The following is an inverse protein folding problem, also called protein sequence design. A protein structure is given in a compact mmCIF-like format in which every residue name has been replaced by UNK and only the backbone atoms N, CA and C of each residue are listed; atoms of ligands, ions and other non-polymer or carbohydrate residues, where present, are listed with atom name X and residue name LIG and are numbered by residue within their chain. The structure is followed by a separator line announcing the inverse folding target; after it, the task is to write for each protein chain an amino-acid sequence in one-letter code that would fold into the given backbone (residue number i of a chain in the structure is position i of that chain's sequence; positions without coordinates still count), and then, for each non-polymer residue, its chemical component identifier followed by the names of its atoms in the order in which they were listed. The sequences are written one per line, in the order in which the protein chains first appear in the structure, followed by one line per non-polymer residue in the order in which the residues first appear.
data_IF_914219053556
#
_entry.id   IF_914219053556
#
_cell.length_a   1.000
_cell.length_b   1.000
_cell.length_c   1.000
_cell.angle_alpha   90.00
_cell.angle_beta   90.00
_cell.angle_gamma   90.00
#
_symmetry.space_group_name_H-M   'P 1'
#
loop_
_entity.id
_entity.type
_entity.pdbx_description
1 polymer ?
#
# COMPACT_ATOMS: atom_id res chain seq x y z
N UNK A 1 16.28 4.03 -13.01
CA UNK A 1 15.71 4.71 -12.32
C UNK A 1 14.15 4.99 -13.28
N UNK A 2 12.47 4.62 -12.58
CA UNK A 2 11.35 4.90 -12.98
C UNK A 2 11.07 5.75 -13.72
N UNK A 3 10.57 5.72 -14.54
CA UNK A 3 9.52 7.53 -15.11
C UNK A 3 8.70 7.85 -14.11
N UNK A 4 8.00 7.83 -13.42
CA UNK A 4 6.81 7.36 -12.54
C UNK A 4 7.57 9.15 -11.38
N UNK A 5 6.93 9.79 -11.95
CA UNK A 5 6.79 11.14 -10.47
C UNK A 5 5.88 11.04 -9.65
N UNK A 6 6.25 10.45 -7.97
CA UNK A 6 5.08 10.03 -7.22
C UNK A 6 5.09 11.65 -6.77
N UNK A 7 3.78 11.74 -7.17
CA UNK A 7 2.99 13.40 -6.40
C UNK A 7 2.81 13.11 -4.64
N UNK A 8 3.50 14.01 -4.08
CA UNK A 8 3.64 14.06 -2.89
C UNK A 8 2.90 15.31 -1.88
N UNK A 9 1.82 15.38 -0.91
CA UNK A 9 0.50 15.97 -0.45
C UNK A 9 0.94 15.64 0.96
N UNK A 10 1.57 17.14 1.81
CA UNK A 10 2.15 16.77 2.88
C UNK A 10 0.86 16.92 3.93
N UNK A 11 0.93 16.14 5.22
CA UNK A 11 0.12 16.66 6.36
C UNK A 11 0.71 17.50 7.27
N UNK A 12 -0.27 18.59 6.72
CA UNK A 12 -0.51 19.75 8.17
C UNK A 12 -0.69 19.54 9.43
N UNK A 13 -1.61 18.54 9.79
CA UNK A 13 -1.52 18.27 11.43
C UNK A 13 -0.76 16.90 11.55
N UNK A 14 0.19 16.22 11.79
CA UNK A 14 0.67 14.95 11.98
C UNK A 14 0.19 14.30 13.37
N UNK A 15 0.00 12.99 13.39
CA UNK A 15 -0.67 12.67 14.70
C UNK A 15 0.62 12.38 15.75
N UNK A 16 0.48 12.55 16.84
CA UNK A 16 1.58 12.39 18.02
C UNK A 16 1.32 10.80 18.09
N UNK A 17 2.66 10.33 18.45
CA UNK A 17 3.75 9.52 18.19
C UNK A 17 3.34 8.40 19.07
N UNK A 18 3.29 7.40 19.17
CA UNK A 18 2.56 6.54 20.51
C UNK A 18 4.19 6.03 21.32
N UNK A 19 4.01 5.69 22.31
CA UNK A 19 5.51 5.48 23.13
C UNK A 19 6.09 3.62 22.89
N UNK A 20 6.94 4.25 22.71
CA UNK A 20 7.12 2.46 22.53
C UNK A 20 7.37 1.00 22.79
N UNK A 21 6.76 0.97 24.57
CA UNK A 21 6.43 0.39 24.98
C UNK A 21 4.45 0.27 24.85
N UNK A 22 4.32 0.65 24.07
CA UNK A 22 2.21 1.19 24.23
C UNK A 22 2.05 0.67 22.72
N UNK A 23 3.33 0.27 21.92
CA UNK A 23 2.91 -0.15 20.55
C UNK A 23 1.79 -1.38 20.47
N UNK A 24 0.94 -1.70 20.00
CA UNK A 24 -0.11 -2.70 19.77
C UNK A 24 0.20 -2.79 18.09
N UNK A 25 0.06 -4.37 17.77
CA UNK A 25 0.11 -4.16 16.38
C UNK A 25 -1.24 -3.95 15.57
N UNK A 26 -1.57 -3.48 15.06
CA UNK A 26 -2.07 -2.93 14.27
C UNK A 26 -2.99 -1.69 14.32
N UNK A 27 -3.09 -0.98 15.37
CA UNK A 27 -3.56 -0.02 16.14
C UNK A 27 -2.91 1.97 15.62
N UNK A 28 -1.91 2.00 15.20
CA UNK A 28 -1.60 3.57 15.10
C UNK A 28 -0.94 3.36 13.60
N UNK A 29 -1.69 4.34 12.50
CA UNK A 29 -1.11 4.28 11.19
C UNK A 29 -0.75 5.90 11.46
N UNK A 30 0.21 5.62 10.37
CA UNK A 30 1.01 7.17 9.90
C UNK A 30 0.16 8.17 9.46
N UNK A 31 1.63 9.14 8.93
CA UNK A 31 0.70 10.25 8.72
C UNK A 31 0.03 10.35 7.08
N UNK A 32 0.90 9.36 6.54
CA UNK A 32 0.61 9.33 4.71
C UNK A 32 0.26 8.09 4.87
N UNK A 33 -0.10 7.81 3.58
CA UNK A 33 -0.77 6.64 2.54
C UNK A 33 -0.19 6.77 1.28
N UNK A 34 -0.04 5.86 0.37
CA UNK A 34 0.31 5.62 -1.03
C UNK A 34 -0.54 5.23 -1.56
N UNK A 35 -1.30 6.10 -2.48
CA UNK A 35 -1.94 5.72 -3.69
C UNK A 35 -1.88 5.32 -5.03
N UNK A 36 -2.19 4.60 -5.85
CA UNK A 36 -2.10 4.70 -7.20
C UNK A 36 -3.15 3.48 -7.90
N UNK A 37 -3.60 4.30 -9.01
CA UNK A 37 -4.99 4.36 -9.69
C UNK A 37 -4.41 3.05 -10.72
N UNK A 38 -5.49 2.17 -11.09
CA UNK A 38 -5.83 1.09 -12.22
C UNK A 38 -6.84 1.34 -13.38
N UNK A 39 -6.33 1.75 -14.45
CA UNK A 39 -7.58 1.52 -15.41
C UNK A 39 -7.22 0.60 -16.83
N UNK A 40 -8.04 -0.25 -17.43
CA UNK A 40 -7.66 -0.98 -18.53
C UNK A 40 -6.79 0.17 -19.95
N UNK A 41 -6.90 1.51 -19.72
CA UNK A 41 -7.37 2.63 -20.42
C UNK A 41 -5.62 2.99 -20.66
N UNK A 42 -5.04 2.95 -18.88
CA UNK A 42 -3.65 3.96 -18.83
C UNK A 42 -2.98 2.82 -17.69
N UNK A 43 -3.10 1.52 -18.08
CA UNK A 43 -2.55 1.04 -16.72
C UNK A 43 -2.44 1.59 -15.44
N UNK A 44 -1.51 1.20 -14.43
CA UNK A 44 -1.39 1.64 -13.42
C UNK A 44 -0.43 3.27 -13.62
N UNK A 45 -1.28 4.54 -12.56
CA UNK A 45 -1.20 5.68 -12.92
C UNK A 45 -1.66 6.57 -11.96
N UNK A 46 -1.15 7.73 -12.16
CA UNK A 46 -1.42 8.90 -10.81
C UNK A 46 -1.07 8.11 -9.70
N UNK A 47 0.09 7.74 -9.35
CA UNK A 47 0.77 7.19 -8.19
C UNK A 47 1.21 8.83 -7.80
N UNK A 48 0.47 8.54 -5.91
CA UNK A 48 0.88 9.93 -5.10
C UNK A 48 1.18 9.33 -3.57
N UNK A 49 1.53 10.12 -2.79
CA UNK A 49 1.65 9.72 -1.22
C UNK A 49 0.87 11.39 -0.81
N UNK A 50 -0.49 10.47 0.16
CA UNK A 50 -1.26 11.93 0.71
C UNK A 50 -1.67 11.53 2.53
N UNK A 51 -2.42 12.42 2.70
CA UNK A 51 -2.30 11.78 4.19
C UNK A 51 -3.67 10.84 4.27
N UNK A 52 -3.23 10.20 5.64
CA UNK A 52 -3.81 8.97 6.00
C UNK A 52 -5.50 9.47 5.91
N UNK A 53 -5.99 8.84 5.18
CA UNK A 53 -8.09 9.05 5.30
C UNK A 53 -8.59 8.04 5.10
N UNK A 54 -9.71 7.69 5.06
CA UNK A 54 -10.62 7.25 4.84
C UNK A 54 -10.85 6.62 3.16
N UNK A 55 -11.31 6.12 2.82
CA UNK A 55 -11.66 6.03 1.31
C UNK A 55 -13.11 5.77 1.13
N UNK A 56 -13.28 6.64 0.27
CA UNK A 56 -14.70 6.40 -0.21
C UNK A 56 -15.00 5.75 -1.35
N UNK A 57 -15.78 4.74 -1.05
CA UNK A 57 -16.33 3.75 -2.42
C UNK A 57 -17.66 3.51 -2.68
N UNK A 58 -17.72 2.79 -3.67
CA UNK A 58 -19.51 2.76 -4.37
C UNK A 58 -19.91 1.56 -3.59
N UNK A 59 -21.19 1.78 -2.74
CA UNK A 59 -21.59 0.71 -2.04
C UNK A 59 -21.30 -1.22 -3.09
N UNK A 60 -21.60 -0.71 -4.40
CA UNK A 60 -21.42 -1.57 -5.27
C UNK A 60 -20.10 -2.08 -6.14
N UNK A 61 -19.09 -1.72 -5.34
CA UNK A 61 -18.32 -2.27 -5.44
C UNK A 61 -17.10 -3.45 -5.41
N UNK A 62 -16.86 -3.70 -6.55
CA UNK A 62 -16.89 -5.63 -6.40
C UNK A 62 -15.50 -5.76 -5.00
N UNK A 63 -14.84 -5.18 -4.84
CA UNK A 63 -14.24 -5.87 -3.25
C UNK A 63 -15.51 -5.81 -2.18
N UNK A 64 -16.50 -5.51 -2.09
CA UNK A 64 -17.72 -5.50 -1.03
C UNK A 64 -18.37 -7.03 -1.68
N UNK A 65 -18.53 -7.27 -2.65
CA UNK A 65 -19.31 -8.20 -3.43
C UNK A 65 -18.42 -9.93 -3.61
N UNK A 66 -17.65 -9.63 -4.15
CA UNK A 66 -16.90 -10.50 -4.46
C UNK A 66 -15.50 -11.23 -4.07
N UNK A 67 -14.97 -9.82 -3.06
CA UNK A 67 -13.59 -9.96 -2.05
C UNK A 67 -12.46 -9.74 -3.13
N UNK A 68 -12.39 -9.07 -3.86
CA UNK A 68 -11.55 -9.04 -5.11
C UNK A 68 -10.59 -8.16 -4.70
N UNK A 69 -9.95 -8.48 -3.78
CA UNK A 69 -8.38 -8.30 -3.09
C UNK A 69 -7.41 -8.85 -2.96
N UNK A 70 -6.46 -8.07 -2.34
CA UNK A 70 -4.96 -8.68 -2.38
C UNK A 70 -4.60 -7.67 -1.06
N UNK A 71 -3.17 -8.96 -0.26
CA UNK A 71 -2.59 -7.80 0.24
C UNK A 71 -1.01 -8.42 0.32
N UNK A 72 -0.21 -7.43 0.87
CA UNK A 72 1.00 -8.04 1.50
C UNK A 72 1.15 -7.34 2.86
N UNK A 73 2.51 -8.19 3.32
CA UNK A 73 3.12 -7.96 4.82
C UNK A 73 4.82 -7.92 4.27
N UNK A 74 5.22 -6.55 5.25
CA UNK A 74 6.76 -6.33 5.49
C UNK A 74 6.87 -5.44 6.60
N UNK A 75 8.20 -5.28 6.74
CA UNK A 75 8.32 -4.14 7.77
C UNK A 75 9.74 -3.61 7.76
N UNK A 76 9.89 -2.26 8.24
CA UNK A 76 10.79 -1.25 7.95
C UNK A 76 11.49 -1.43 9.52
N UNK A 77 12.99 -1.51 9.41
CA UNK A 77 13.65 -2.04 10.52
C UNK A 77 14.69 -0.68 10.77
N UNK A 78 14.20 0.14 12.09
CA UNK A 78 15.63 1.36 12.55
C UNK A 78 17.23 0.55 12.98
N UNK A 79 18.03 0.78 11.91
CA UNK A 79 19.36 0.29 12.81
C UNK A 79 19.93 0.81 14.04
N UNK A 80 20.68 0.54 14.48
CA UNK A 80 21.21 1.22 15.73
C UNK A 80 22.22 2.57 15.08
N UNK A 81 22.88 2.38 13.84
CA UNK A 81 23.05 3.48 13.05
C UNK A 81 22.50 4.66 12.60
N UNK A 82 21.01 4.43 12.83
CA UNK A 82 20.30 5.11 12.75
C UNK A 82 19.29 4.75 11.18
N UNK A 83 19.75 4.19 10.62
CA UNK A 83 19.44 3.79 9.07
C UNK A 83 18.18 2.93 9.26
N UNK A 84 17.66 3.20 8.47
CA UNK A 84 16.07 2.74 8.21
C UNK A 84 16.24 1.52 6.79
N UNK A 85 16.17 -0.09 6.82
CA UNK A 85 15.80 -0.93 5.88
C UNK A 85 14.72 -1.69 5.82
N UNK A 86 14.89 -2.46 4.80
CA UNK A 86 12.92 -3.23 4.49
C UNK A 86 13.96 -4.60 4.57
N UNK A 87 13.47 -5.48 5.07
CA UNK A 87 14.24 -6.61 4.90
C UNK A 87 13.37 -8.00 3.44
N UNK A 88 13.75 -8.13 2.90
CA UNK A 88 13.58 -8.72 1.21
C UNK A 88 12.16 -7.93 0.38
N UNK A 89 12.58 -6.62 0.38
CA UNK A 89 11.25 -6.43 -0.57
C UNK A 89 10.40 -7.30 -1.70
N UNK A 90 11.23 -7.22 -2.22
CA UNK A 90 11.54 -8.28 -3.75
C UNK A 90 10.74 -9.23 -3.53
N UNK A 91 11.15 -10.00 -2.68
CA UNK A 91 10.16 -11.29 -1.97
C UNK A 91 8.58 -10.78 -2.37
N UNK A 92 8.65 -9.97 -1.26
CA UNK A 92 6.61 -9.79 -1.05
C UNK A 92 6.56 -9.05 -2.53
N UNK A 93 6.97 -8.49 -3.38
CA UNK A 93 6.50 -7.92 -4.63
C UNK A 93 6.39 -8.72 -5.79
N UNK A 94 7.06 -9.88 -5.54
CA UNK A 94 7.07 -11.30 -6.34
C UNK A 94 5.65 -11.88 -6.15
N UNK A 95 5.23 -12.56 -4.43
CA UNK A 95 3.85 -12.67 -3.80
C UNK A 95 2.77 -11.92 -4.24
N UNK A 96 3.13 -10.56 -4.10
CA UNK A 96 2.07 -9.69 -4.64
C UNK A 96 1.19 -10.41 -5.76
N UNK A 97 2.21 -9.86 -7.29
CA UNK A 97 1.94 -10.28 -8.28
C UNK A 97 1.13 -11.88 -8.26
N UNK A 98 1.73 -12.82 -7.72
CA UNK A 98 1.56 -14.22 -7.95
C UNK A 98 -0.06 -14.12 -7.28
N UNK A 99 -0.43 -13.00 -6.27
CA UNK A 99 -1.97 -13.12 -5.75
C UNK A 99 -2.74 -12.65 -6.70
N UNK A 100 -2.06 -11.10 -7.88
CA UNK A 100 -2.59 -10.74 -8.52
C UNK A 100 -3.40 -11.68 -9.61
N UNK A 101 -2.55 -12.34 -9.90
CA UNK A 101 -2.66 -13.29 -11.29
C UNK A 101 -3.53 -13.84 -10.72
N UNK A 102 -3.66 -14.60 -9.20
CA UNK A 102 -4.94 -15.78 -8.65
C UNK A 102 -5.86 -15.12 -9.10
N UNK A 103 -6.12 -13.58 -8.28
CA UNK A 103 -7.23 -12.82 -8.55
C UNK A 103 -7.59 -11.78 -9.99
N UNK A 104 -7.07 -12.46 -10.96
CA UNK A 104 -7.68 -11.97 -12.01
C UNK A 104 -7.27 -9.92 -11.55
N UNK A 105 -6.16 -9.76 -11.00
CA UNK A 105 -5.41 -8.21 -11.27
C UNK A 105 -4.68 -7.95 -11.90
N UNK A 106 -4.58 -6.92 -12.33
CA UNK A 106 -3.13 -6.33 -13.24
C UNK A 106 -1.74 -6.61 -12.33
N UNK A 107 -1.00 -7.58 -12.95
CA UNK A 107 0.50 -7.23 -12.54
C UNK A 107 0.94 -5.39 -12.23
N UNK A 108 1.78 -5.22 -11.03
CA UNK A 108 2.14 -4.25 -11.08
C UNK A 108 3.85 -4.76 -11.28
N UNK A 109 4.42 -3.23 -11.40
CA UNK A 109 5.74 -3.16 -11.68
C UNK A 109 6.49 -3.36 -10.04
N UNK A 110 7.11 -4.31 -9.85
CA UNK A 110 7.77 -4.57 -8.70
C UNK A 110 8.79 -3.78 -8.27
N UNK A 111 9.72 -3.07 -9.20
CA UNK A 111 10.82 -1.89 -8.91
C UNK A 111 10.23 -1.15 -8.49
N UNK A 112 9.27 -0.11 -9.15
CA UNK A 112 8.17 0.67 -8.74
C UNK A 112 7.78 0.78 -7.76
N UNK A 113 7.29 -0.06 -7.38
CA UNK A 113 6.49 -0.77 -5.91
C UNK A 113 7.53 -0.45 -4.67
N UNK A 114 8.38 -1.03 -4.93
CA UNK A 114 9.69 -0.99 -4.07
C UNK A 114 10.10 0.12 -3.80
N UNK A 115 10.38 0.78 -4.66
CA UNK A 115 10.52 2.41 -5.15
C UNK A 115 9.80 3.52 -3.97
N UNK A 116 8.35 3.08 -4.33
CA UNK A 116 7.15 3.97 -3.83
C UNK A 116 7.22 3.08 -2.20
N UNK A 117 7.40 2.13 -1.65
CA UNK A 117 7.52 1.58 -0.15
C UNK A 117 8.57 2.70 0.02
N UNK A 118 9.70 2.59 -0.89
CA UNK A 118 11.11 3.30 0.10
C UNK A 118 10.39 5.13 0.01
N UNK A 119 10.18 5.35 -0.80
CA UNK A 119 9.44 7.24 -0.58
C UNK A 119 8.80 7.18 0.46
N UNK A 120 7.56 6.08 0.54
CA UNK A 120 6.61 6.59 1.62
C UNK A 120 7.07 6.42 3.24
N UNK A 121 8.05 5.62 3.30
CA UNK A 121 8.71 5.13 4.42
C UNK A 121 10.13 6.03 4.67
N UNK A 122 10.62 6.64 3.93
CA UNK A 122 11.38 8.57 3.83
C UNK A 122 10.54 9.22 4.12
N UNK A 123 9.42 9.51 4.20
CA UNK A 123 8.33 10.45 4.23
C UNK A 123 8.09 10.03 5.83
N UNK A 124 8.00 8.35 6.32
CA UNK A 124 7.44 8.62 7.37
C UNK A 124 8.69 8.14 8.27
N UNK A 125 9.98 8.39 8.02
CA UNK A 125 10.87 7.50 8.73
C UNK A 125 10.91 8.15 10.13
N UNK A 126 10.05 9.20 10.69
CA UNK A 126 9.81 9.30 12.31
C UNK A 126 9.26 8.71 13.13
N UNK A 127 8.03 7.66 12.12
CA UNK A 127 7.04 6.73 12.50
C UNK A 127 8.08 5.34 12.94
N UNK A 128 9.30 5.00 11.83
CA UNK A 128 9.85 3.86 12.35
C UNK A 128 10.26 3.55 13.55
N UNK A 129 10.46 3.05 14.38
CA UNK A 129 10.34 2.87 15.85
C UNK A 129 11.67 2.31 15.77
N UNK A 130 12.76 2.98 17.14
CA UNK A 130 14.04 2.72 17.25
C UNK A 130 14.29 1.37 18.73
N UNK A 131 13.11 1.03 19.46
CA UNK A 131 13.07 0.28 20.35
C UNK A 131 13.77 -1.53 19.92
N UNK A 132 14.35 -2.21 20.95
CA UNK A 132 14.85 -3.26 20.40
C UNK A 132 13.45 -4.06 20.25
N UNK A 133 13.57 -5.30 18.90
CA UNK A 133 12.27 -5.70 18.65
C UNK A 133 11.10 -4.99 17.94
N UNK A 134 11.15 -4.14 17.63
CA UNK A 134 9.89 -2.95 17.21
C UNK A 134 10.40 -2.86 15.67
N UNK A 135 9.34 -2.46 15.17
CA UNK A 135 9.29 -2.13 13.28
C UNK A 135 8.23 -1.48 12.94
N UNK A 136 8.43 -0.80 12.06
CA UNK A 136 7.27 -0.07 10.91
C UNK A 136 6.76 -0.97 10.17
N UNK A 137 5.65 -1.66 10.23
CA UNK A 137 4.87 -2.82 9.44
C UNK A 137 4.09 -2.19 8.59
N UNK A 138 4.78 -2.32 7.00
CA UNK A 138 3.89 -2.00 5.93
C UNK A 138 3.02 -3.08 5.22
N UNK A 139 1.98 -2.43 5.03
CA UNK A 139 0.48 -3.13 4.23
C UNK A 139 0.18 -2.61 2.58
N UNK A 140 1.42 -3.41 2.01
CA UNK A 140 0.42 -2.83 0.55
C UNK A 140 -0.97 -3.58 0.28
N UNK A 141 -2.10 -3.11 -0.68
CA UNK A 141 -2.90 -3.81 -0.56
C UNK A 141 -3.66 -3.52 -1.98
N UNK A 142 -4.19 -3.99 -2.80
CA UNK A 142 -5.22 -3.90 -3.83
C UNK A 142 -6.13 -4.35 -3.69
N UNK A 143 -7.42 -3.40 -4.18
CA UNK A 143 -8.95 -3.46 -4.46
C UNK A 143 -9.59 -3.11 -5.45
N UNK A 144 -10.47 -3.77 -5.83
CA UNK A 144 -11.44 -3.74 -7.01
C UNK A 144 -12.40 -2.86 -6.66
N UNK A 145 -12.41 -1.37 -7.26
CA UNK A 145 -13.29 -0.41 -6.53
C UNK A 145 -14.57 -0.37 -8.16
N UNK A 146 -14.71 -1.03 -8.71
CA UNK A 146 -15.67 -0.87 -9.65
C UNK A 146 -17.29 -1.19 -9.42
N UNK A 147 -18.29 -0.41 -9.27
CA UNK A 147 -19.40 -0.72 -9.18
C UNK A 147 -20.17 -1.66 -10.02
N UNK A 148 -19.84 -2.86 -9.95
CA UNK A 148 -20.70 -4.13 -10.27
C UNK A 148 -21.02 -5.38 -9.63
N UNK A 149 -22.34 -5.92 -10.33
CA UNK A 149 -22.94 -6.83 -9.65
C UNK A 149 -23.39 -7.82 -10.60
N UNK A 150 -22.65 -7.58 -12.36
CA UNK A 150 -23.13 -8.47 -12.97
C UNK A 150 -22.54 -9.85 -12.61
N UNK A 151 -22.93 -11.07 -13.39
CA UNK A 151 -22.41 -11.99 -12.98
C UNK A 151 -21.60 -12.70 -13.82
N UNK A 152 -20.16 -12.58 -12.81
CA UNK A 152 -18.98 -12.55 -12.76
C UNK A 152 -18.27 -14.08 -13.65
N UNK A 153 -18.33 -13.68 -14.89
CA UNK A 153 -17.58 -14.86 -15.74
C UNK A 153 -16.25 -14.95 -14.91
N UNK A 154 -15.70 -15.66 -15.06
CA UNK A 154 -14.23 -15.53 -14.61
C UNK A 154 -13.22 -14.90 -15.65
N UNK A 155 -13.39 -14.91 -16.69
CA UNK A 155 -12.84 -14.40 -17.96
C UNK A 155 -13.44 -12.74 -18.20
N UNK A 156 -13.96 -12.11 -17.71
CA UNK A 156 -14.55 -10.99 -17.90
C UNK A 156 -14.60 -10.30 -16.53
N UNK A 157 -13.45 -10.15 -16.22
CA UNK A 157 -13.56 -9.09 -14.84
C UNK A 157 -12.63 -8.11 -15.94
N UNK A 158 -13.41 -7.11 -16.49
CA UNK A 158 -12.97 -6.28 -17.05
C UNK A 158 -12.54 -4.72 -15.80
N UNK A 159 -11.46 -5.34 -15.29
CA UNK A 159 -11.09 -4.46 -13.85
C UNK A 159 -10.92 -2.92 -14.36
N UNK A 160 -11.99 -2.14 -14.55
CA UNK A 160 -11.83 -0.74 -14.31
C UNK A 160 -11.17 0.51 -13.37
N UNK A 161 -11.39 0.07 -11.70
CA UNK A 161 -10.38 1.09 -11.23
C UNK A 161 -10.13 0.06 -9.62
N UNK A 162 -8.45 -0.02 -9.89
CA UNK A 162 -7.71 -0.66 -8.31
C UNK A 162 -7.42 0.84 -7.96
N UNK A 163 -6.78 0.18 -6.32
CA UNK A 163 -6.02 0.86 -5.82
C UNK A 163 -4.86 0.15 -5.15
N UNK A 164 -3.86 0.80 -5.47
CA UNK A 164 -2.73 -0.01 -4.40
C UNK A 164 -2.70 0.86 -3.49
N UNK A 165 -2.69 0.87 -2.34
CA UNK A 165 -2.73 1.11 -0.88
C UNK A 165 -2.09 0.93 -0.11
N UNK A 166 -0.61 1.26 0.61
CA UNK A 166 0.14 0.91 1.65
C UNK A 166 0.10 1.70 3.04
N UNK A 167 -0.41 1.01 3.79
CA UNK A 167 -0.01 1.73 5.30
C UNK A 167 0.98 1.37 5.59
N UNK A 168 1.67 2.26 6.38
CA UNK A 168 2.69 1.99 7.56
C UNK A 168 2.06 2.38 8.46
N UNK A 169 1.75 0.81 9.75
CA UNK A 169 1.27 0.37 10.58
C UNK A 169 2.57 -0.09 12.00
N UNK A 170 1.84 0.63 13.09
CA UNK A 170 2.57 0.23 14.32
C UNK A 170 1.80 -1.20 15.06
#
# INVERSE_FOLDING_TARGET
MSEYTITYIKNEQPKEKPQSDQLSFGKYFTDHMFIQDYNPEKGWHNPRIVPYQALELDPAAMVFHYGQTVFEGLKAYRTERDKIQLFRPNKNMERLNRSNERMCIPAIDEEFAIDAIKHLVHIEQDWVPNAPGTSLYIRPFIISTEPYLGGVSFSYISIHRDFITSWCVL
#
